data_IF_861779868037
#
_entry.id   IF_861779868037
#
_cell.length_a   1.000
_cell.length_b   1.000
_cell.length_c   1.000
_cell.angle_alpha   90.00
_cell.angle_beta   90.00
_cell.angle_gamma   90.00
#
_symmetry.space_group_name_H-M   'P 1'
#
loop_
_entity.id
_entity.type
_entity.pdbx_description
1 polymer ?
#
# COMPACT_ATOMS: atom_id res chain seq x y z
N UNK A 1 -3.96 -0.21 -32.23
CA UNK A 1 -5.60 -0.59 -32.59
C UNK A 1 -6.11 0.60 -31.53
N UNK A 2 -7.32 1.54 -31.62
CA UNK A 2 -7.40 1.89 -30.35
C UNK A 2 -8.96 1.38 -29.67
N UNK A 3 -8.73 0.76 -28.86
CA UNK A 3 -9.65 0.47 -28.00
C UNK A 3 -11.06 1.21 -27.21
N UNK A 4 -11.82 1.56 -28.04
CA UNK A 4 -13.12 2.11 -27.42
C UNK A 4 -13.39 1.36 -25.83
N UNK A 5 -12.55 2.76 -24.83
CA UNK A 5 -12.92 3.15 -23.63
C UNK A 5 -14.46 2.62 -23.23
N UNK A 6 -15.13 1.98 -22.83
CA UNK A 6 -16.32 1.85 -22.64
C UNK A 6 -16.59 2.91 -20.99
N UNK A 7 -17.42 3.48 -20.92
CA UNK A 7 -17.67 4.17 -19.95
C UNK A 7 -17.40 4.10 -18.79
N UNK A 8 -17.38 2.53 -18.29
CA UNK A 8 -16.88 1.76 -17.15
C UNK A 8 -15.58 1.75 -17.16
N UNK A 9 -15.06 1.46 -18.01
CA UNK A 9 -13.42 1.08 -17.55
C UNK A 9 -13.36 2.55 -17.47
N UNK A 10 -13.99 3.54 -17.48
CA UNK A 10 -13.35 4.75 -17.01
C UNK A 10 -13.01 5.49 -15.30
N UNK A 11 -14.15 4.86 -15.24
CA UNK A 11 -13.87 4.47 -13.49
C UNK A 11 -12.90 3.37 -12.77
N UNK A 12 -12.68 2.65 -13.78
CA UNK A 12 -11.64 1.53 -12.94
C UNK A 12 -9.89 2.13 -12.82
N UNK A 13 -9.71 2.57 -11.89
CA UNK A 13 -8.36 3.01 -11.70
C UNK A 13 -6.94 2.09 -12.06
N UNK A 14 -6.03 2.50 -11.94
CA UNK A 14 -5.09 1.32 -12.56
C UNK A 14 -4.27 0.67 -11.53
N UNK A 15 -3.86 -0.14 -11.24
CA UNK A 15 -3.28 -1.00 -10.09
C UNK A 15 -1.83 0.00 -9.29
N UNK A 16 -1.44 0.61 -10.30
CA UNK A 16 -0.55 1.93 -10.00
C UNK A 16 -0.73 2.62 -9.31
N UNK A 17 -1.94 3.57 -9.87
CA UNK A 17 -2.50 4.65 -8.87
C UNK A 17 -3.40 4.01 -7.80
N UNK A 18 -3.94 2.88 -7.87
CA UNK A 18 -4.35 2.27 -6.59
C UNK A 18 -3.10 1.95 -5.37
N UNK A 19 -1.94 1.97 -5.47
CA UNK A 19 -1.08 1.82 -5.11
C UNK A 19 -0.16 2.67 -4.25
N UNK A 20 -0.46 4.12 -5.04
CA UNK A 20 0.04 5.24 -4.88
C UNK A 20 -0.65 5.96 -3.97
N UNK A 21 -2.34 5.85 -3.94
CA UNK A 21 -3.31 6.19 -2.92
C UNK A 21 -3.00 5.25 -1.98
N UNK A 22 -3.07 4.33 -1.76
CA UNK A 22 -2.58 3.40 -0.64
C UNK A 22 -1.79 4.12 0.33
N UNK A 23 -0.55 5.30 -0.25
CA UNK A 23 0.16 5.27 1.29
C UNK A 23 -0.12 6.93 1.69
N UNK A 24 -0.86 7.42 0.94
CA UNK A 24 -1.17 8.76 1.26
C UNK A 24 -1.85 9.22 2.89
N UNK A 25 -2.67 8.64 3.24
CA UNK A 25 -3.67 8.84 4.45
C UNK A 25 -4.34 7.42 4.75
N UNK A 26 -4.45 7.22 5.90
CA UNK A 26 -5.31 6.05 6.09
C UNK A 26 -6.90 6.37 5.44
N UNK A 27 -7.51 7.71 4.94
CA UNK A 27 -8.72 7.50 4.21
C UNK A 27 -8.01 7.31 2.57
N UNK A 28 -7.09 7.65 2.50
CA UNK A 28 -6.55 7.28 1.26
C UNK A 28 -6.13 5.98 0.93
N UNK A 29 -5.94 4.98 2.18
CA UNK A 29 -5.84 3.72 2.18
C UNK A 29 -7.42 2.97 2.18
N UNK A 30 -8.42 3.07 2.75
CA UNK A 30 -9.79 2.63 2.13
C UNK A 30 -10.33 3.30 1.22
N UNK A 31 -9.77 3.82 0.49
CA UNK A 31 -10.34 4.43 -0.73
C UNK A 31 -9.62 3.62 -1.55
N UNK A 32 -7.88 3.43 -1.61
CA UNK A 32 -7.55 2.22 -2.41
C UNK A 32 -7.64 1.02 -2.32
N UNK A 33 -8.38 0.10 -0.93
CA UNK A 33 -9.19 -1.05 -0.85
C UNK A 33 -9.99 -1.35 -1.58
N UNK A 34 -11.36 -0.18 -1.59
CA UNK A 34 -12.28 0.24 -2.76
C UNK A 34 -11.94 -0.30 -3.79
N UNK A 35 -11.01 0.50 -4.40
CA UNK A 35 -11.12 0.45 -6.53
C UNK A 35 -10.47 -0.82 -5.90
N UNK A 36 -9.20 -1.35 -5.16
CA UNK A 36 -8.98 -2.60 -5.67
C UNK A 36 -9.53 -3.78 -5.86
N UNK A 37 -10.60 -3.42 -5.16
CA UNK A 37 -11.88 -4.63 -4.88
C UNK A 37 -12.72 -4.50 -6.38
N UNK A 38 -12.71 -3.50 -6.78
CA UNK A 38 -13.20 -3.38 -8.23
C UNK A 38 -12.36 -3.81 -9.51
N UNK A 39 -10.83 -3.32 -9.52
CA UNK A 39 -9.81 -3.55 -10.06
C UNK A 39 -8.53 -4.32 -9.99
N UNK A 40 -8.52 -5.41 -9.17
CA UNK A 40 -7.71 -6.14 -8.53
C UNK A 40 -6.70 -6.42 -9.66
N UNK A 41 -5.32 -6.09 -8.44
CA UNK A 41 -4.14 -6.33 -9.28
C UNK A 41 -2.94 -6.60 -8.47
N UNK A 42 -2.14 -7.77 -8.52
CA UNK A 42 -1.06 -8.13 -7.89
C UNK A 42 0.00 -7.10 -6.81
N UNK A 43 0.16 -5.98 -7.73
CA UNK A 43 0.84 -5.08 -7.96
C UNK A 43 -0.27 -3.52 -6.56
N UNK A 44 -1.40 -3.58 -6.47
CA UNK A 44 -2.47 -2.90 -5.37
C UNK A 44 -2.06 -3.54 -4.17
N UNK A 45 -2.53 -4.89 -4.89
CA UNK A 45 -2.61 -5.87 -3.60
C UNK A 45 -1.51 -5.89 -2.53
N UNK A 46 -0.03 -6.08 -3.34
CA UNK A 46 1.13 -5.79 -2.61
C UNK A 46 1.66 -4.66 -1.67
N UNK A 47 0.98 -3.29 -2.51
CA UNK A 47 1.52 -2.16 -2.00
C UNK A 47 0.38 -1.34 -0.67
N UNK A 48 -0.51 -2.10 -0.76
CA UNK A 48 -2.19 -2.26 0.37
C UNK A 48 -1.36 -2.74 1.60
N UNK A 49 -0.44 -4.37 1.29
CA UNK A 49 -0.59 -4.75 2.64
C UNK A 49 0.99 -4.03 3.10
N UNK A 50 1.86 -3.10 2.23
CA UNK A 50 2.80 -3.09 2.41
C UNK A 50 2.58 -1.17 3.32
N UNK A 51 1.49 -0.55 3.41
CA UNK A 51 1.06 0.29 3.60
C UNK A 51 0.22 0.46 5.05
N UNK A 52 -0.43 -0.71 4.80
CA UNK A 52 -1.17 -1.05 5.98
C UNK A 52 -0.17 -1.32 6.87
N UNK A 53 0.73 -1.81 6.90
CA UNK A 53 2.07 -2.69 7.72
C UNK A 53 2.36 -1.15 8.13
N UNK A 54 2.96 -0.56 7.64
CA UNK A 54 3.27 1.07 7.85
C UNK A 54 2.45 1.81 8.83
N UNK A 55 1.26 1.80 8.70
CA UNK A 55 0.41 2.25 9.61
C UNK A 55 -0.28 1.66 11.17
N UNK A 56 -0.15 0.75 10.49
CA UNK A 56 -0.34 -0.40 11.83
C UNK A 56 1.12 -0.36 12.75
N UNK A 57 2.61 -0.36 12.47
CA UNK A 57 3.84 0.44 13.10
C UNK A 57 3.61 1.41 13.58
N UNK A 58 3.34 2.33 12.79
CA UNK A 58 3.20 4.02 13.37
C UNK A 58 1.99 3.76 14.39
N UNK A 59 0.90 3.32 14.71
CA UNK A 59 -0.39 3.42 15.27
C UNK A 59 0.29 2.28 16.87
N UNK A 60 1.36 1.48 16.86
CA UNK A 60 1.75 0.61 18.07
C UNK A 60 2.51 1.36 18.67
N UNK A 61 3.32 2.35 17.89
CA UNK A 61 5.18 2.50 18.24
C UNK A 61 4.49 4.02 18.99
N UNK A 62 3.23 4.60 18.67
CA UNK A 62 2.79 5.55 19.15
C UNK A 62 2.11 5.79 20.29
N UNK A 63 1.90 4.52 21.17
CA UNK A 63 1.71 4.28 22.15
C UNK A 63 2.89 4.38 23.37
N UNK A 64 3.95 3.91 22.72
CA UNK A 64 5.25 3.77 22.99
C UNK A 64 6.12 5.22 23.53
N UNK A 65 6.26 5.56 25.02
CA UNK A 65 7.10 7.11 24.74
C UNK A 65 8.42 6.72 24.62
N UNK A 66 9.43 7.60 24.20
CA UNK A 66 10.75 8.11 24.01
C UNK A 66 11.18 7.32 23.14
N UNK A 67 10.84 5.89 22.98
CA UNK A 67 11.58 4.77 21.83
C UNK A 67 10.65 4.62 20.67
N UNK A 68 9.19 5.01 21.10
CA UNK A 68 8.39 5.06 19.47
C UNK A 68 8.56 6.34 18.92
N UNK A 69 8.77 7.83 19.93
CA UNK A 69 9.11 8.84 19.03
C UNK A 69 10.70 9.10 18.55
N UNK A 70 11.40 8.18 19.32
CA UNK A 70 13.11 8.15 18.32
C UNK A 70 12.87 7.50 17.14
N UNK A 71 11.43 6.60 16.74
CA UNK A 71 11.60 5.73 16.03
C UNK A 71 10.69 6.16 14.67
N UNK A 72 10.33 7.63 14.66
CA UNK A 72 9.47 8.37 13.89
C UNK A 72 9.97 8.83 12.43
N UNK A 73 11.25 8.99 12.68
CA UNK A 73 12.13 9.22 11.66
C UNK A 73 12.75 8.05 10.78
N UNK A 74 13.25 7.07 11.34
CA UNK A 74 13.39 6.32 10.35
C UNK A 74 12.03 5.23 10.10
N UNK A 75 10.73 5.40 10.64
CA UNK A 75 9.76 5.13 9.72
C UNK A 75 9.41 6.53 8.66
N UNK A 76 9.19 6.73 8.61
CA UNK A 76 9.04 8.02 7.92
C UNK A 76 10.01 8.00 6.62
N UNK A 77 11.02 7.70 6.90
CA UNK A 77 11.95 7.06 5.73
C UNK A 77 11.76 5.53 5.05
N UNK A 78 11.19 4.82 5.54
CA UNK A 78 10.71 3.48 5.51
C UNK A 78 9.33 3.46 4.44
N UNK A 79 7.97 4.56 4.93
CA UNK A 79 7.11 4.84 4.45
C UNK A 79 7.73 5.32 2.98
N UNK A 80 8.08 6.35 2.81
CA UNK A 80 9.14 6.70 1.98
C UNK A 80 9.29 5.85 0.74
N UNK A 81 10.56 5.06 1.09
CA UNK A 81 10.67 3.88 0.10
C UNK A 81 9.57 2.95 -0.31
N UNK A 82 8.70 2.94 0.50
CA UNK A 82 7.37 2.03 0.43
C UNK A 82 6.78 3.00 -1.09
N UNK A 83 6.59 4.56 -0.69
CA UNK A 83 5.76 5.45 -1.83
C UNK A 83 6.63 5.54 -3.06
N UNK A 84 7.70 5.01 -2.34
CA UNK A 84 8.60 5.61 -4.18
C UNK A 84 8.67 4.20 -5.31
N UNK A 85 8.76 3.01 -4.20
CA UNK A 85 8.43 1.81 -5.10
C UNK A 85 7.09 1.86 -5.74
N UNK A 86 6.00 2.26 -5.28
CA UNK A 86 4.93 2.45 -5.79
C UNK A 86 4.77 3.05 -7.12
N UNK A 87 5.42 4.46 -6.84
CA UNK A 87 6.12 5.55 -8.04
C UNK A 87 6.53 5.13 -9.14
N UNK A 88 7.72 4.35 -8.78
CA UNK A 88 8.72 3.55 -9.72
C UNK A 88 8.34 2.51 -10.07
N UNK A 89 7.05 1.62 -9.86
CA UNK A 89 5.93 0.82 -10.43
C UNK A 89 6.88 -1.02 -10.01
N UNK A 90 7.21 -0.93 -9.10
CA UNK A 90 8.61 -2.16 -8.83
C UNK A 90 7.61 -2.95 -7.07
N UNK A 91 7.38 -4.42 -7.39
CA UNK A 91 7.20 -4.68 -6.46
C UNK A 91 8.33 -4.73 -4.86
N UNK A 92 8.70 -3.89 -4.19
CA UNK A 92 9.98 -4.05 -3.61
C UNK A 92 9.49 -4.28 -2.40
N UNK A 93 9.58 -4.95 -1.11
CA UNK A 93 9.63 -4.88 -0.20
C UNK A 93 10.78 -3.52 0.54
N UNK A 94 9.38 -2.74 1.59
CA UNK A 94 9.68 -1.70 2.47
C UNK A 94 11.01 -2.94 3.20
N UNK A 95 12.31 -2.07 2.92
CA UNK A 95 13.23 -2.80 3.93
C UNK A 95 13.00 -2.98 5.74
N UNK A 96 13.97 -4.03 5.91
CA UNK A 96 13.41 -4.50 7.23
C UNK A 96 12.30 -5.22 7.58
N UNK A 97 10.94 -4.65 7.01
CA UNK A 97 9.94 -5.04 7.70
C UNK A 97 8.74 -5.32 6.71
N UNK A 98 8.71 -4.78 5.78
CA UNK A 98 8.03 -5.80 4.22
C UNK A 98 7.72 -6.86 4.44
N UNK A 99 8.77 -7.95 4.36
CA UNK A 99 8.58 -9.52 4.30
C UNK A 99 7.38 -9.84 5.46
N UNK A 100 7.70 -9.30 6.75
CA UNK A 100 6.39 -9.17 7.88
C UNK A 100 5.19 -8.41 7.26
N UNK A 101 5.43 -7.52 7.08
CA UNK A 101 3.47 -7.02 6.28
C UNK A 101 2.97 -8.40 5.24
N UNK A 102 3.78 -8.73 4.84
CA UNK A 102 3.30 -9.13 3.60
C UNK A 102 2.87 -10.74 3.93
N UNK A 103 3.70 -11.23 5.25
CA UNK A 103 3.31 -12.68 5.66
C UNK A 103 2.12 -12.45 6.26
N UNK A 104 1.79 -11.38 7.26
CA UNK A 104 0.96 -10.91 8.11
C UNK A 104 -0.40 -10.67 7.71
N UNK A 105 -0.47 -9.74 6.37
CA UNK A 105 -1.58 -9.50 5.76
C UNK A 105 -2.19 -9.87 4.46
N UNK A 106 -1.36 -11.12 4.07
CA UNK A 106 -1.71 -11.98 2.86
C UNK A 106 -3.13 -12.81 3.28
N UNK A 107 -3.26 -12.73 4.48
CA UNK A 107 -4.85 -13.49 4.68
C UNK A 107 -6.03 -12.48 4.37
N UNK A 108 -5.75 -10.90 4.67
CA UNK A 108 -6.58 -10.38 4.64
C UNK A 108 -6.86 -9.46 3.37
N UNK A 109 -5.82 -9.81 2.87
CA UNK A 109 -5.57 -9.01 1.19
C UNK A 109 -4.89 -10.03 0.59
N UNK A 110 -5.58 -10.80 0.02
CA UNK A 110 -4.79 -12.13 -0.78
C UNK A 110 -4.06 -11.45 -2.22
N UNK A 111 -2.80 -12.40 -1.91
CA UNK A 111 -1.99 -12.24 -3.23
C UNK A 111 -2.18 -12.08 -4.84
N UNK A 112 -3.79 -13.25 -4.89
CA UNK A 112 -4.24 -14.03 -5.49
C UNK A 112 -5.86 -12.80 -6.34
N UNK A 113 -5.11 -11.24 -6.64
CA UNK A 113 -5.73 -10.50 -7.77
C UNK A 113 -5.46 -11.19 -8.77
N UNK A 114 -6.56 -11.81 -9.65
CA UNK A 114 -6.71 -12.57 -10.74
C UNK A 114 -6.65 -11.70 -11.63
#
# INVERSE_FOLDING_TARGET
>A
MPHATSGNDMFKLEGRTIAIISYLTIVGWVIALIFHGQNPSRFSAFHLRQSLGMFLTWVILSFIPVIGWALAIPLWILWGFGLYYACSNQLTFIPLLGKLFDDSLNSLIRRRAV
#
